data_IF_051258093531
#
_entry.id   IF_051258093531
#
_cell.length_a   1.000
_cell.length_b   1.000
_cell.length_c   1.000
_cell.angle_alpha   90.00
_cell.angle_beta   90.00
_cell.angle_gamma   90.00
#
_symmetry.space_group_name_H-M   'P 1'
#
loop_
_entity.id
_entity.type
_entity.pdbx_description
1 polymer ?
#
# COMPACT_ATOMS: atom_id res chain seq x y z
N UNK A 1 -44.87 17.47 -30.16
CA UNK A 1 -44.43 16.55 -29.68
C UNK A 1 -46.06 16.00 -28.79
N UNK A 2 -46.24 15.36 -28.48
CA UNK A 2 -47.27 14.80 -28.24
C UNK A 2 -47.09 13.99 -26.54
N UNK A 3 -48.58 14.01 -26.16
CA UNK A 3 -48.18 13.70 -24.14
C UNK A 3 -47.99 12.44 -24.27
N UNK A 4 -47.79 11.14 -25.12
CA UNK A 4 -47.47 9.92 -24.88
C UNK A 4 -45.84 10.18 -25.25
N UNK A 5 -45.21 11.17 -25.89
CA UNK A 5 -43.84 10.94 -25.80
C UNK A 5 -43.15 11.55 -24.84
N UNK A 6 -43.98 12.50 -24.38
CA UNK A 6 -43.23 13.17 -22.93
C UNK A 6 -43.10 12.23 -21.78
N UNK A 7 -44.22 11.40 -21.53
CA UNK A 7 -44.47 10.41 -20.66
C UNK A 7 -42.79 9.52 -20.32
N UNK A 8 -42.47 8.74 -21.86
CA UNK A 8 -41.27 8.08 -22.16
C UNK A 8 -40.30 8.45 -21.99
N UNK A 9 -39.84 10.06 -22.01
CA UNK A 9 -38.62 10.72 -21.18
C UNK A 9 -38.42 10.67 -20.12
N UNK A 10 -39.30 11.24 -19.44
CA UNK A 10 -39.32 10.75 -18.04
C UNK A 10 -39.22 9.84 -17.43
N UNK A 11 -39.77 8.43 -17.65
CA UNK A 11 -39.97 7.35 -17.17
C UNK A 11 -38.26 6.89 -17.12
N UNK A 12 -37.62 7.13 -18.16
CA UNK A 12 -36.19 6.91 -19.05
C UNK A 12 -35.37 7.42 -18.37
N UNK A 13 -35.52 8.88 -17.55
CA UNK A 13 -34.61 9.81 -16.66
C UNK A 13 -34.51 9.74 -15.83
N UNK A 14 -35.71 8.86 -15.03
CA UNK A 14 -35.77 8.56 -13.46
C UNK A 14 -35.19 6.87 -13.14
N UNK A 15 -34.70 6.09 -14.00
CA UNK A 15 -34.38 5.02 -13.85
C UNK A 15 -32.57 5.24 -14.16
N UNK A 16 -32.04 5.87 -14.93
CA UNK A 16 -30.33 6.35 -14.69
C UNK A 16 -30.22 6.71 -13.67
N UNK A 17 -30.48 7.43 -12.69
CA UNK A 17 -30.26 8.09 -11.77
C UNK A 17 -29.75 7.40 -10.69
N UNK A 18 -30.59 6.37 -10.49
CA UNK A 18 -31.12 4.92 -9.47
C UNK A 18 -29.45 4.25 -9.47
N UNK A 19 -29.09 4.53 -10.59
CA UNK A 19 -28.08 3.00 -11.12
C UNK A 19 -26.18 3.79 -10.88
N UNK A 20 -26.53 5.36 -10.97
CA UNK A 20 -25.44 5.79 -10.98
C UNK A 20 -25.13 6.23 -9.35
N UNK A 21 -26.09 6.29 -8.66
CA UNK A 21 -26.24 6.28 -6.80
C UNK A 21 -25.69 5.31 -6.17
N UNK A 22 -25.73 3.94 -6.57
CA UNK A 22 -25.24 2.64 -6.06
C UNK A 22 -23.70 2.63 -6.34
N UNK A 23 -23.37 2.90 -7.49
CA UNK A 23 -22.04 2.75 -8.15
C UNK A 23 -21.19 3.56 -7.36
N UNK A 24 -21.54 5.01 -7.01
CA UNK A 24 -20.35 5.76 -6.39
C UNK A 24 -20.81 5.54 -4.88
N UNK A 25 -21.63 4.85 -4.19
CA UNK A 25 -21.21 4.37 -2.60
C UNK A 25 -20.72 2.92 -2.98
N UNK A 26 -20.11 2.42 -3.20
CA UNK A 26 -19.36 1.22 -3.71
C UNK A 26 -18.03 1.88 -3.53
N UNK A 27 -17.86 2.89 -4.79
CA UNK A 27 -16.62 3.32 -4.55
C UNK A 27 -15.95 4.19 -3.28
N UNK A 28 -17.11 4.72 -2.62
CA UNK A 28 -16.90 5.66 -1.46
C UNK A 28 -16.18 4.92 -0.49
N UNK A 29 -16.62 3.56 -0.39
CA UNK A 29 -16.82 2.55 0.98
C UNK A 29 -15.47 1.86 0.45
N UNK A 30 -14.42 1.68 -0.78
CA UNK A 30 -13.30 1.52 -0.56
C UNK A 30 -12.02 1.99 -0.73
N UNK A 31 -12.54 3.28 -0.47
CA UNK A 31 -11.73 4.75 -0.03
C UNK A 31 -11.22 5.42 1.74
N UNK A 32 -12.14 4.10 2.39
CA UNK A 32 -12.83 4.67 3.94
C UNK A 32 -11.88 3.57 4.81
N UNK A 33 -11.22 2.79 4.25
CA UNK A 33 -10.50 1.38 5.32
C UNK A 33 -8.93 1.88 4.89
N UNK A 34 -8.66 3.19 5.17
CA UNK A 34 -7.13 3.64 5.44
C UNK A 34 -6.94 3.14 7.30
N UNK A 35 -6.29 1.67 7.25
CA UNK A 35 -5.55 1.22 8.39
C UNK A 35 -4.34 1.44 8.51
N UNK A 36 -4.57 2.46 9.61
CA UNK A 36 -3.08 2.90 10.12
C UNK A 36 -3.25 1.94 11.52
N UNK A 37 -1.96 1.34 11.33
CA UNK A 37 -1.21 0.49 12.71
C UNK A 37 -1.16 1.23 13.88
N UNK A 38 -1.71 0.74 14.85
CA UNK A 38 -1.39 1.58 16.30
C UNK A 38 0.02 1.59 16.22
N UNK A 39 0.35 2.72 17.20
CA UNK A 39 1.51 2.95 17.74
C UNK A 39 2.16 1.93 18.64
N UNK A 40 3.52 1.94 18.87
CA UNK A 40 4.02 0.52 19.33
C UNK A 40 4.48 0.39 20.83
N UNK A 41 3.43 1.54 21.50
CA UNK A 41 3.54 2.04 23.35
C UNK A 41 2.18 1.71 23.96
N UNK A 42 1.48 0.86 23.53
CA UNK A 42 0.44 -0.06 24.30
C UNK A 42 0.81 -1.53 24.61
N UNK A 43 1.29 -1.66 26.11
CA UNK A 43 1.39 -2.71 26.65
C UNK A 43 0.61 -4.12 26.56
N UNK A 44 -0.18 -4.29 25.07
CA UNK A 44 -1.16 -5.31 25.03
C UNK A 44 -1.00 -5.48 23.29
N UNK A 45 -0.53 -5.84 23.34
CA UNK A 45 -0.54 -6.82 21.68
C UNK A 45 -0.11 -8.34 21.52
N UNK A 46 -1.12 -9.15 22.54
CA UNK A 46 -1.16 -10.65 23.31
C UNK A 46 -2.92 -11.28 22.24
N UNK A 47 -3.10 -9.92 21.83
CA UNK A 47 -4.16 -10.42 21.08
C UNK A 47 -3.98 -11.03 19.43
N UNK A 48 -3.91 -12.50 19.18
CA UNK A 48 -3.66 -13.28 18.21
C UNK A 48 -4.98 -13.23 17.42
N UNK A 49 -4.89 -12.64 16.42
CA UNK A 49 -5.85 -12.55 15.82
C UNK A 49 -5.81 -13.83 14.50
N UNK A 50 -6.56 -15.12 14.67
CA UNK A 50 -6.29 -16.21 13.49
C UNK A 50 -6.15 -15.49 12.34
N UNK A 51 -4.66 -15.22 12.13
CA UNK A 51 -3.90 -14.78 10.74
C UNK A 51 -4.45 -15.75 10.09
N UNK A 52 -5.36 -16.21 9.33
CA UNK A 52 -5.40 -17.11 8.09
C UNK A 52 -4.95 -15.73 7.14
N UNK A 53 -4.32 -16.39 6.18
CA UNK A 53 -4.09 -15.96 4.82
C UNK A 53 -4.73 -15.51 4.13
N UNK A 54 -5.38 -14.25 3.76
CA UNK A 54 -6.43 -13.86 3.18
C UNK A 54 -6.54 -13.97 1.43
N UNK A 55 -7.28 -14.21 0.66
CA UNK A 55 -6.94 -13.88 -0.77
C UNK A 55 -6.40 -12.75 -1.25
N UNK A 56 -5.59 -12.97 -1.63
CA UNK A 56 -5.25 -11.33 -2.84
C UNK A 56 -5.80 -11.87 -3.99
N UNK A 57 -6.96 -11.30 -3.88
CA UNK A 57 -8.01 -10.88 -4.91
C UNK A 57 -7.93 -10.81 -6.57
N UNK A 58 -6.76 -10.02 -6.80
CA UNK A 58 -6.92 -9.51 -7.52
C UNK A 58 -4.82 -8.93 -7.66
N UNK A 59 -3.54 -10.07 -7.42
CA UNK A 59 -2.52 -10.14 -7.49
C UNK A 59 -2.04 -10.22 -8.28
N UNK A 60 -1.10 -9.51 -8.53
CA UNK A 60 0.05 -9.45 -10.19
C UNK A 60 1.12 -9.61 -9.62
N UNK A 61 1.90 -10.69 -10.03
CA UNK A 61 3.13 -11.17 -9.71
C UNK A 61 4.67 -10.25 -10.12
N UNK A 62 5.28 -10.19 -9.34
CA UNK A 62 6.51 -9.13 -9.43
C UNK A 62 7.14 -9.81 -10.70
N UNK A 63 7.58 -11.27 -10.68
CA UNK A 63 8.30 -11.51 -11.89
C UNK A 63 7.75 -11.14 -13.08
N UNK A 64 8.50 -10.50 -13.99
CA UNK A 64 8.84 -10.26 -15.09
C UNK A 64 7.73 -8.38 -15.30
N UNK A 65 8.11 -7.80 -13.73
CA UNK A 65 7.61 -6.63 -13.79
C UNK A 65 8.60 -5.26 -14.50
N UNK A 66 9.53 -5.79 -13.86
CA UNK A 66 10.75 -4.91 -13.73
C UNK A 66 10.89 -3.81 -11.90
N UNK A 67 9.83 -4.15 -11.46
CA UNK A 67 10.31 -3.97 -9.83
C UNK A 67 10.94 -5.17 -9.80
N UNK A 68 12.09 -4.17 -8.65
CA UNK A 68 13.02 -4.81 -7.84
C UNK A 68 12.85 -5.72 -6.33
N UNK A 69 13.02 -6.82 -6.54
CA UNK A 69 12.28 -7.28 -5.17
C UNK A 69 13.13 -8.82 -4.89
N UNK A 70 13.53 -8.68 -3.35
CA UNK A 70 13.92 -10.00 -2.81
C UNK A 70 13.48 -11.23 -3.14
N UNK A 71 14.05 -12.32 -3.98
CA UNK A 71 13.26 -13.49 -4.09
C UNK A 71 12.64 -14.36 -3.08
N UNK A 72 12.09 -15.63 -3.16
CA UNK A 72 11.27 -16.08 -2.27
C UNK A 72 10.43 -15.70 -0.82
N UNK A 73 10.82 -13.77 -0.95
CA UNK A 73 9.60 -13.53 0.50
C UNK A 73 8.38 -12.63 -0.15
N UNK A 74 7.52 -13.74 -0.99
CA UNK A 74 6.17 -13.03 -1.18
C UNK A 74 6.61 -12.50 -2.95
N UNK A 75 5.94 -12.75 -3.42
CA UNK A 75 6.19 -12.77 -5.14
C UNK A 75 4.67 -12.40 -5.93
N UNK A 76 4.16 -11.49 -5.11
CA UNK A 76 2.42 -11.00 -5.39
C UNK A 76 2.06 -9.44 -4.88
N UNK A 77 1.27 -9.08 -5.31
CA UNK A 77 0.56 -7.19 -4.67
C UNK A 77 -0.34 -7.36 -5.70
N UNK A 78 -1.16 -6.67 -4.60
CA UNK A 78 -2.30 -5.99 -5.39
C UNK A 78 -2.06 -5.20 -6.14
N UNK A 79 -3.16 -5.11 -7.85
CA UNK A 79 -3.24 -4.82 -8.84
C UNK A 79 -3.10 -3.22 -8.71
N UNK A 80 -4.29 -2.50 -7.52
CA UNK A 80 -3.15 -1.23 -7.34
C UNK A 80 -2.09 -0.97 -6.73
N UNK A 81 -2.08 -1.25 -6.05
CA UNK A 81 -0.26 -1.43 -5.64
C UNK A 81 0.77 -1.56 -6.66
N UNK A 82 0.69 -2.67 -7.39
CA UNK A 82 1.60 -3.32 -8.71
C UNK A 82 1.62 -2.26 -9.58
N UNK A 83 0.76 -1.23 -10.04
CA UNK A 83 1.01 -0.38 -10.82
C UNK A 83 1.64 1.27 -10.34
N UNK A 84 1.29 1.32 -8.71
CA UNK A 84 2.51 2.88 -8.22
C UNK A 84 3.73 1.64 -8.30
N UNK A 85 3.74 0.81 -7.69
CA UNK A 85 5.10 0.23 -8.05
C UNK A 85 5.61 0.03 -8.78
N UNK A 86 5.53 -0.19 -10.28
CA UNK A 86 5.86 -0.35 -11.35
C UNK A 86 6.20 1.52 -11.86
N UNK A 87 5.94 1.78 -11.60
CA UNK A 87 5.92 3.68 -11.44
C UNK A 87 7.19 3.65 -11.18
N UNK A 88 6.87 3.66 -10.04
CA UNK A 88 8.28 3.87 -8.90
C UNK A 88 9.78 3.23 -9.50
N UNK A 89 9.33 1.91 -9.95
CA UNK A 89 10.95 1.20 -10.31
C UNK A 89 11.40 1.76 -11.53
N UNK A 90 10.73 2.34 -12.38
CA UNK A 90 11.22 3.12 -13.73
C UNK A 90 11.99 4.59 -13.41
N UNK A 91 11.65 5.03 -12.13
CA UNK A 91 11.97 6.48 -11.52
C UNK A 91 13.31 5.95 -10.81
N UNK A 92 13.40 5.14 -10.15
CA UNK A 92 14.33 4.79 -8.88
C UNK A 92 14.77 3.82 -8.36
N UNK A 93 15.96 3.19 -9.06
CA UNK A 93 16.77 2.02 -8.79
C UNK A 93 17.50 1.43 -7.45
N UNK A 94 17.23 2.72 -6.36
CA UNK A 94 17.74 2.66 -5.35
C UNK A 94 17.28 1.75 -4.18
N UNK A 95 16.08 1.25 -4.40
CA UNK A 95 15.03 0.14 -3.64
C UNK A 95 14.64 -1.46 -4.07
N UNK A 96 14.53 -2.16 -3.28
CA UNK A 96 14.26 -3.44 -3.90
C UNK A 96 12.63 -3.87 -2.92
N UNK A 97 11.26 -4.33 -3.28
CA UNK A 97 10.71 -5.28 -2.21
C UNK A 97 11.43 -6.37 -1.58
N UNK A 98 11.51 -6.31 -0.23
CA UNK A 98 11.64 -7.40 0.58
C UNK A 98 10.96 -7.99 1.09
N UNK A 99 9.74 -7.64 1.02
CA UNK A 99 8.26 -8.65 1.63
C UNK A 99 7.45 -8.00 0.91
N UNK A 100 6.66 -9.36 0.19
CA UNK A 100 5.45 -8.99 -0.20
C UNK A 100 4.34 -9.90 0.14
N UNK A 101 3.40 -10.18 -0.37
CA UNK A 101 2.34 -11.83 -0.44
C UNK A 101 2.72 -12.56 -1.25
N UNK A 102 2.37 -13.74 -1.00
CA UNK A 102 1.89 -14.33 0.91
C UNK A 102 3.34 -13.99 1.81
N UNK A 103 3.66 -13.23 2.77
CA UNK A 103 4.08 -13.09 4.09
C UNK A 103 4.76 -14.60 4.16
N UNK A 104 6.35 -14.49 4.67
CA UNK A 104 6.79 -15.21 4.93
C UNK A 104 7.17 -15.50 6.78
N UNK A 105 6.96 -14.06 7.51
CA UNK A 105 6.74 -13.97 8.90
C UNK A 105 5.49 -13.23 9.05
N UNK A 106 5.60 -13.53 10.59
CA UNK A 106 4.08 -13.19 10.89
C UNK A 106 4.52 -11.71 11.29
N UNK A 107 3.38 -11.23 10.39
CA UNK A 107 3.19 -9.54 10.50
C UNK A 107 1.89 -9.30 11.51
N UNK A 108 2.19 -7.87 12.01
CA UNK A 108 1.19 -7.29 13.15
C UNK A 108 0.37 -6.45 11.89
N UNK A 109 0.71 -5.81 10.70
CA UNK A 109 0.07 -5.19 9.57
C UNK A 109 -0.79 -6.23 8.50
N UNK A 110 -1.97 -6.07 8.41
CA UNK A 110 -3.10 -6.89 8.19
C UNK A 110 -2.76 -6.82 6.51
N UNK A 111 -2.19 -5.94 6.05
CA UNK A 111 -2.55 -5.80 4.45
C UNK A 111 -1.68 -6.79 3.75
N UNK A 112 -0.25 -7.29 4.87
CA UNK A 112 0.47 -8.37 4.49
C UNK A 112 -0.21 -9.79 3.52
N UNK A 113 -1.62 -9.52 4.65
CA UNK A 113 -1.79 -11.04 4.59
C UNK A 113 -3.12 -11.02 3.44
N UNK A 114 -3.32 -9.50 2.60
CA UNK A 114 -4.15 -9.61 1.11
C UNK A 114 -3.54 -9.10 0.46
N UNK A 115 -2.00 -9.10 0.70
CA UNK A 115 -1.16 -8.05 -0.33
C UNK A 115 -1.52 -6.74 -1.11
N UNK A 116 -2.25 -5.84 -0.36
CA UNK A 116 -2.44 -4.17 -0.47
C UNK A 116 -1.28 -3.48 0.38
N UNK A 117 -0.17 -4.35 0.65
CA UNK A 117 1.15 -3.34 1.45
C UNK A 117 2.41 -4.50 1.00
N UNK A 118 3.56 -3.95 0.97
CA UNK A 118 4.60 -4.48 0.72
C UNK A 118 5.68 -3.67 1.75
N UNK A 119 6.78 -4.61 2.33
CA UNK A 119 7.68 -4.06 2.89
C UNK A 119 8.77 -3.66 1.90
N UNK A 120 9.35 -2.06 1.78
CA UNK A 120 10.86 -1.85 0.54
C UNK A 120 11.86 -1.41 1.81
N UNK A 121 13.40 -1.94 1.08
CA UNK A 121 14.36 -1.61 1.58
C UNK A 121 14.95 -0.75 0.76
N UNK A 122 16.19 -0.15 0.64
CA UNK A 122 17.13 0.47 0.59
C UNK A 122 18.44 -1.00 -0.22
N UNK A 123 19.21 -0.70 -1.16
CA UNK A 123 20.10 -1.94 -1.53
C UNK A 123 21.66 -1.75 -0.39
N UNK A 124 22.42 -1.84 -0.09
CA UNK A 124 22.91 -2.53 0.75
C UNK A 124 24.03 -1.52 0.67
N UNK A 125 24.69 -1.07 -0.41
CA UNK A 125 25.71 0.23 -1.09
C UNK A 125 24.93 1.85 -1.12
N UNK A 126 23.39 1.72 -0.78
CA UNK A 126 22.56 3.17 -0.43
C UNK A 126 21.79 3.01 0.55
N UNK A 127 22.20 2.44 1.31
CA UNK A 127 21.63 2.28 2.67
C UNK A 127 22.32 4.27 3.71
N UNK A 128 21.61 5.16 3.54
CA UNK A 128 22.23 6.15 3.73
C UNK A 128 20.57 7.61 3.66
N UNK A 129 20.73 7.91 4.90
CA UNK A 129 19.65 9.43 4.63
C UNK A 129 19.71 9.60 3.56
N UNK A 130 20.17 10.42 2.62
CA UNK A 130 19.70 11.21 1.53
C UNK A 130 19.35 9.84 0.21
N UNK A 131 19.24 8.93 0.57
CA UNK A 131 18.48 7.63 -0.22
C UNK A 131 17.13 7.62 0.47
N UNK A 132 17.08 7.14 1.57
CA UNK A 132 16.03 7.09 2.08
C UNK A 132 15.27 8.45 2.10
N UNK A 133 15.73 9.29 2.45
CA UNK A 133 14.78 10.67 2.12
C UNK A 133 14.29 10.65 0.60
N UNK A 134 15.47 10.47 -0.76
CA UNK A 134 14.91 10.65 -2.03
C UNK A 134 13.35 9.28 -1.96
N UNK A 135 13.56 8.25 -1.51
CA UNK A 135 12.91 7.26 -1.66
C UNK A 135 11.36 7.40 -1.01
N UNK A 136 11.12 8.27 0.06
CA UNK A 136 10.23 8.73 0.62
C UNK A 136 9.87 9.77 -0.06
N UNK A 137 10.20 10.97 -0.65
CA UNK A 137 9.75 11.96 -1.87
C UNK A 137 9.18 11.25 -2.89
N UNK A 138 10.03 10.33 -3.37
CA UNK A 138 9.10 9.31 -4.86
C UNK A 138 8.07 8.78 -4.53
N UNK A 139 8.21 7.94 -3.18
CA UNK A 139 6.55 7.15 -2.57
C UNK A 139 5.83 8.40 -2.43
N UNK A 140 5.79 9.39 -1.96
CA UNK A 140 4.90 10.19 -1.38
C UNK A 140 4.51 11.11 -3.00
N UNK A 141 5.27 11.33 -4.12
CA UNK A 141 4.57 12.35 -4.71
C UNK A 141 4.00 10.87 -6.13
N UNK A 142 4.11 9.78 -5.53
CA UNK A 142 3.90 8.55 -6.47
C UNK A 142 2.15 8.29 -5.36
N UNK A 143 2.05 8.94 -4.62
CA UNK A 143 0.53 8.39 -3.71
C UNK A 143 0.69 7.34 -2.87
N UNK A 144 1.58 6.96 -2.26
CA UNK A 144 2.14 6.06 -1.50
C UNK A 144 1.91 6.55 -0.12
N UNK A 145 1.50 5.91 0.84
CA UNK A 145 1.24 6.04 2.32
C UNK A 145 2.20 5.18 2.74
N UNK A 146 3.23 6.41 4.08
CA UNK A 146 4.33 5.04 4.15
C UNK A 146 4.55 4.94 6.11
N UNK A 147 4.99 3.78 6.11
CA UNK A 147 5.28 3.76 7.92
C UNK A 147 7.07 3.66 7.39
N UNK A 148 7.74 4.55 8.51
CA UNK A 148 9.02 4.34 8.16
C UNK A 148 10.02 3.11 9.00
N UNK A 149 10.44 2.06 9.14
CA UNK A 149 10.57 1.81 9.84
C UNK A 149 12.25 1.05 10.08
N UNK A 150 13.01 2.42 9.46
CA UNK A 150 14.27 1.79 9.54
C UNK A 150 14.70 2.80 10.92
N UNK A 151 15.01 1.84 12.06
CA UNK A 151 16.17 2.16 13.20
C UNK A 151 17.41 3.10 12.82
N UNK A 152 17.90 2.39 11.88
CA UNK A 152 19.40 2.54 12.02
C UNK A 152 19.92 3.57 11.33
N UNK A 153 18.61 4.27 10.40
CA UNK A 153 19.09 5.65 9.71
C UNK A 153 18.99 7.03 10.71
N UNK A 154 19.75 7.70 10.59
CA UNK A 154 19.57 8.96 11.27
C UNK A 154 19.18 9.90 10.39
N UNK A 155 17.49 10.28 10.10
CA UNK A 155 17.19 11.45 8.99
C UNK A 155 17.00 13.08 10.32
N UNK A 156 17.48 13.78 9.22
CA UNK A 156 17.41 15.01 9.75
C UNK A 156 15.53 15.41 9.33
N UNK A 157 14.78 14.82 10.26
CA UNK A 157 13.26 15.40 10.20
C UNK A 157 12.93 16.98 9.98
N UNK A 158 13.62 18.14 10.08
CA UNK A 158 13.26 19.53 9.74
C UNK A 158 13.48 19.78 8.29
N UNK A 159 14.13 18.84 7.17
CA UNK A 159 14.33 19.18 6.16
C UNK A 159 13.85 17.23 5.58
N UNK A 160 13.30 16.38 6.19
CA UNK A 160 13.17 15.03 5.32
C UNK A 160 11.75 14.98 5.28
N UNK A 161 11.69 14.41 4.02
CA UNK A 161 9.85 13.88 4.09
C UNK A 161 9.48 12.40 4.37
N UNK A 162 10.70 12.16 4.69
CA UNK A 162 10.01 10.18 5.38
C UNK A 162 9.49 10.76 6.93
N UNK A 163 8.23 10.03 6.90
CA UNK A 163 7.81 10.16 8.44
C UNK A 163 9.27 9.98 9.42
N UNK A 164 8.50 10.29 10.26
CA UNK A 164 9.19 9.94 11.80
C UNK A 164 9.62 8.18 11.95
N UNK A 165 10.83 7.73 12.49
CA UNK A 165 10.68 6.47 12.08
C UNK A 165 10.06 5.59 13.25
N UNK A 166 9.50 4.66 13.44
CA UNK A 166 8.69 3.43 14.26
C UNK A 166 9.55 2.33 14.24
N UNK A 167 9.23 2.15 15.63
CA UNK A 167 9.96 1.03 15.84
C UNK A 167 8.88 -0.11 16.35
N UNK A 168 8.84 -1.30 15.47
CA UNK A 168 7.81 -2.55 15.78
C UNK A 168 8.67 -3.85 16.51
N UNK A 169 8.63 -4.39 17.58
CA UNK A 169 9.00 -5.48 17.96
C UNK A 169 8.88 -6.90 16.88
N UNK A 170 8.13 -6.97 15.66
CA UNK A 170 8.08 -7.81 14.97
C UNK A 170 9.14 -7.40 13.62
N UNK A 171 9.36 -6.08 13.64
CA UNK A 171 10.31 -6.29 12.37
C UNK A 171 11.44 -5.49 12.58
N UNK A 172 12.84 -6.37 11.59
CA UNK A 172 13.66 -6.51 11.95
C UNK A 172 14.24 -5.19 11.58
N UNK A 173 13.76 -4.29 11.58
CA UNK A 173 14.20 -2.52 11.30
C UNK A 173 14.77 -2.85 9.63
N UNK A 174 14.93 -1.37 9.10
CA UNK A 174 15.79 -1.45 7.84
C UNK A 174 14.74 -1.04 6.46
N UNK A 175 13.25 -1.34 6.50
CA UNK A 175 11.92 -0.75 5.59
C UNK A 175 11.17 0.04 5.45
N UNK A 176 10.78 0.42 4.42
CA UNK A 176 9.29 1.02 4.63
C UNK A 176 8.84 0.27 3.96
N UNK A 177 7.39 0.31 5.13
CA UNK A 177 5.98 -0.22 4.86
C UNK A 177 5.27 0.44 4.13
N UNK A 178 4.54 0.52 3.00
CA UNK A 178 3.82 0.84 2.11
C UNK A 178 3.06 0.51 1.44
N UNK A 179 1.99 1.29 1.25
CA UNK A 179 0.50 1.14 0.11
C UNK A 179 0.17 2.53 -0.41
#
# INVERSE_FOLDING_TARGET
MNKRQRKKINDTLIAGLAVGMIAIAVILFFKGMHYQPAPANQTSQTKEYPQTIGPCRFCMPLAGSGIPYDKDIGEYVDAGLYAKLVKLAAMNDTWRVTEAWPPTVRHLSFCHFVGTCVDIGLYHDRLSATYLNQLCNDLLANGFSIINEYSGIKLNYNTSSCPTSQIFETTTGGNLHVW
#
